data_IF_992939962329
#
_entry.id   IF_992939962329
#
_cell.length_a   1.000
_cell.length_b   1.000
_cell.length_c   1.000
_cell.angle_alpha   90.00
_cell.angle_beta   90.00
_cell.angle_gamma   90.00
#
_symmetry.space_group_name_H-M   'P 1'
#
loop_
_entity.id
_entity.type
_entity.pdbx_description
1 polymer ?
#
# COMPACT_ATOMS: atom_id res chain seq x y z
N UNK A 1 10.40 1.06 3.60
CA UNK A 1 10.16 2.27 3.20
C UNK A 1 8.71 2.24 3.50
N UNK A 2 7.95 3.53 3.13
CA UNK A 2 6.97 4.14 3.18
C UNK A 2 6.42 5.38 2.66
N UNK A 3 4.84 5.22 2.40
CA UNK A 3 4.37 5.90 1.82
C UNK A 3 2.82 5.77 1.23
N UNK A 4 2.18 7.36 1.24
CA UNK A 4 0.92 7.21 1.05
C UNK A 4 0.66 6.76 -0.11
N UNK A 5 -0.34 5.77 -0.50
CA UNK A 5 -1.08 4.95 -1.62
C UNK A 5 -1.91 6.29 -2.31
N UNK A 6 -1.34 6.47 -3.56
CA UNK A 6 -1.54 7.29 -4.77
C UNK A 6 -2.35 6.68 -5.57
N UNK A 7 -2.14 5.38 -6.11
CA UNK A 7 -2.32 4.29 -7.01
C UNK A 7 -2.36 3.01 -6.87
N UNK A 8 -3.37 1.84 -6.76
CA UNK A 8 -3.45 0.78 -6.96
C UNK A 8 -3.23 0.35 -9.02
N UNK A 9 -2.66 -0.86 -9.55
CA UNK A 9 -2.40 -1.53 -10.16
C UNK A 9 -2.14 -3.09 -10.58
N UNK A 10 -3.16 -3.86 -10.46
CA UNK A 10 -3.00 -5.12 -10.75
C UNK A 10 -2.38 -5.55 -9.15
N UNK A 11 -1.01 -6.04 -9.34
CA UNK A 11 -0.48 -6.38 -7.80
C UNK A 11 0.36 -5.68 -6.95
N UNK A 12 0.31 -4.32 -7.52
CA UNK A 12 0.90 -2.89 -6.80
C UNK A 12 0.37 -2.11 -6.59
N UNK A 13 0.73 -1.60 -5.09
CA UNK A 13 0.76 -0.42 -4.84
C UNK A 13 1.73 0.61 -4.47
N UNK A 14 1.05 1.77 -5.19
CA UNK A 14 2.15 2.48 -5.22
C UNK A 14 2.39 4.15 -4.87
N UNK A 15 2.79 4.40 -3.91
CA UNK A 15 3.24 6.22 -3.69
C UNK A 15 3.25 7.32 -4.38
N UNK A 16 3.08 6.73 -6.09
CA UNK A 16 3.14 7.98 -6.73
C UNK A 16 2.64 7.67 -8.37
N UNK A 17 2.65 8.30 -9.04
CA UNK A 17 2.69 7.81 -10.58
C UNK A 17 4.08 7.66 -11.16
N UNK A 18 4.10 6.30 -12.27
CA UNK A 18 5.15 5.76 -12.73
C UNK A 18 6.30 7.13 -13.34
N UNK A 19 6.12 8.38 -13.20
CA UNK A 19 6.94 9.24 -13.57
C UNK A 19 7.86 10.05 -12.43
N UNK A 20 7.17 9.70 -11.08
CA UNK A 20 7.30 10.76 -9.87
C UNK A 20 8.48 9.90 -9.45
N UNK A 21 8.76 8.61 -9.62
CA UNK A 21 9.84 7.77 -9.17
C UNK A 21 9.55 7.78 -7.49
N UNK A 22 8.72 7.56 -7.13
CA UNK A 22 8.03 6.98 -6.33
C UNK A 22 7.96 5.86 -5.70
N UNK A 23 8.23 5.18 -4.26
CA UNK A 23 7.88 4.14 -4.07
C UNK A 23 7.17 3.03 -4.11
N UNK A 24 7.04 2.01 -4.39
CA UNK A 24 6.02 0.92 -5.20
C UNK A 24 6.12 -0.58 -4.36
N UNK A 25 5.22 -0.96 -3.79
CA UNK A 25 5.05 -2.14 -3.39
C UNK A 25 4.13 -3.40 -4.35
N UNK A 26 5.15 -4.21 -4.69
CA UNK A 26 4.50 -5.98 -5.48
C UNK A 26 4.17 -6.41 -4.53
N UNK A 27 2.47 -6.55 -4.38
CA UNK A 27 1.55 -7.69 -3.53
C UNK A 27 1.58 -9.16 -4.13
N UNK A 28 2.56 -9.86 -4.11
CA UNK A 28 1.86 -11.17 -5.05
C UNK A 28 0.63 -11.54 -4.74
N UNK A 29 -0.27 -12.69 -5.59
CA UNK A 29 -1.30 -13.20 -5.51
C UNK A 29 -1.57 -13.77 -4.25
N UNK A 30 -0.41 -14.62 -3.63
CA UNK A 30 -0.69 -15.89 -2.59
C UNK A 30 -0.83 -15.02 -0.90
N UNK A 31 0.05 -13.49 -0.91
CA UNK A 31 0.10 -12.95 -0.12
C UNK A 31 -1.15 -11.97 0.13
N UNK A 32 -1.31 -11.24 -1.03
CA UNK A 32 -2.46 -10.40 -1.42
C UNK A 32 -3.71 -10.73 -0.03
N UNK A 33 -4.12 -11.49 -0.43
CA UNK A 33 -5.62 -12.11 0.89
C UNK A 33 -5.19 -11.47 2.03
N UNK A 34 -3.66 -12.22 2.65
CA UNK A 34 -3.57 -11.98 4.36
C UNK A 34 -3.32 -10.25 4.52
N UNK A 35 -2.52 -10.22 3.22
CA UNK A 35 -2.33 -8.64 3.34
C UNK A 35 -3.93 -7.80 4.08
N UNK A 36 -4.65 -8.25 3.01
CA UNK A 36 -6.31 -6.95 2.74
C UNK A 36 -6.91 -7.57 4.26
N UNK A 37 -6.38 -8.93 4.44
CA UNK A 37 -7.30 -9.31 5.54
C UNK A 37 -7.05 -8.58 6.68
N UNK A 38 -5.50 -8.40 6.92
CA UNK A 38 -4.20 -7.70 8.09
C UNK A 38 -5.19 -5.99 7.87
N UNK A 39 -5.56 -5.74 7.37
CA UNK A 39 -5.87 -4.43 6.80
C UNK A 39 -7.67 -4.18 6.78
N UNK A 40 -8.17 -5.11 6.81
CA UNK A 40 -9.74 -5.00 7.16
C UNK A 40 -10.60 -5.04 5.92
N UNK A 41 -9.78 -4.67 4.86
CA UNK A 41 -10.42 -4.30 3.47
C UNK A 41 -10.67 -5.57 2.49
N UNK A 42 -11.63 -5.58 1.45
CA UNK A 42 -11.88 -6.49 0.58
C UNK A 42 -11.10 -6.22 -1.11
N UNK A 43 -10.75 -5.04 -1.21
CA UNK A 43 -10.59 -4.93 -2.23
C UNK A 43 -8.98 -3.89 -2.16
N UNK A 44 -7.91 -3.95 -2.82
CA UNK A 44 -6.83 -2.92 -2.74
C UNK A 44 -6.79 -2.37 -2.97
N UNK A 45 -8.14 -1.43 -3.91
CA UNK A 45 -7.99 -0.01 -4.39
C UNK A 45 -8.47 0.73 -3.16
N UNK A 46 -9.28 -0.26 -2.27
CA UNK A 46 -9.88 0.12 -0.91
C UNK A 46 -8.74 1.38 -0.26
N UNK A 47 -7.34 0.67 -0.29
CA UNK A 47 -6.28 0.95 0.26
C UNK A 47 -5.82 2.46 -0.28
N UNK A 48 -6.34 2.98 -1.35
CA UNK A 48 -5.96 4.43 -2.06
C UNK A 48 -6.34 5.32 -0.88
N UNK A 49 -5.25 6.09 -0.82
CA UNK A 49 -5.06 7.18 0.21
C UNK A 49 -4.63 6.63 1.58
N UNK A 50 -4.84 5.31 1.95
CA UNK A 50 -4.04 5.07 3.45
C UNK A 50 -2.62 5.29 2.86
N UNK A 51 -1.39 5.00 3.88
CA UNK A 51 -0.22 4.97 3.89
C UNK A 51 0.20 3.18 4.33
N UNK A 52 1.15 3.18 3.76
CA UNK A 52 2.19 1.67 4.15
C UNK A 52 3.35 1.85 4.67
N UNK A 53 3.91 1.14 5.28
CA UNK A 53 5.34 0.31 5.93
C UNK A 53 4.95 -0.54 5.22
N UNK A 54 6.74 -1.16 4.51
CA UNK A 54 7.33 -2.29 4.18
C UNK A 54 8.46 -2.28 4.71
N UNK A 55 8.66 -3.59 4.82
CA UNK A 55 10.50 -4.37 4.97
C UNK A 55 10.53 -5.05 3.97
N UNK A 56 11.73 -5.39 3.63
CA UNK A 56 11.83 -6.16 2.48
C UNK A 56 13.60 -6.18 1.73
N UNK A 57 13.57 -6.85 0.75
CA UNK A 57 15.00 -6.37 -0.35
C UNK A 57 14.05 -5.64 -1.11
N UNK A 58 14.87 -4.26 -1.28
CA UNK A 58 14.50 -3.01 -2.20
C UNK A 58 14.95 -3.68 -3.99
N UNK A 59 14.59 -2.92 -4.84
CA UNK A 59 15.14 -3.19 -6.29
C UNK A 59 14.36 -1.72 -6.87
N UNK A 60 15.10 -1.54 -8.15
CA UNK A 60 14.73 -0.73 -8.84
C UNK A 60 14.05 -0.79 -10.10
N UNK A 61 12.55 -0.50 -10.62
CA UNK A 61 12.20 -0.65 -11.52
C UNK A 61 12.68 -0.14 -13.04
N UNK A 62 12.93 -0.52 -13.97
CA UNK A 62 13.61 -0.42 -15.13
C UNK A 62 13.11 1.65 -15.66
N UNK A 63 12.63 1.92 -14.62
CA UNK A 63 11.95 3.49 -14.62
C UNK A 63 12.77 4.24 -13.90
N UNK A 64 13.82 3.60 -12.76
CA UNK A 64 14.31 4.36 -11.76
C UNK A 64 12.95 4.29 -10.20
N UNK A 65 11.82 3.59 -10.42
CA UNK A 65 11.64 3.53 -9.15
C UNK A 65 11.70 2.75 -8.00
N UNK A 66 11.90 3.31 -6.76
CA UNK A 66 12.37 2.24 -5.84
C UNK A 66 11.23 1.32 -5.62
N UNK A 67 11.52 -0.20 -5.52
CA UNK A 67 10.26 -1.20 -5.15
C UNK A 67 10.46 -2.34 -4.29
N UNK A 68 9.41 -2.86 -3.72
CA UNK A 68 9.47 -4.03 -2.97
C UNK A 68 8.83 -5.07 -3.31
N UNK A 69 9.17 -6.28 -3.75
CA UNK A 69 8.37 -7.70 -3.47
C UNK A 69 8.33 -8.51 -2.44
N UNK A 70 6.75 -8.35 -2.04
CA UNK A 70 6.61 -8.91 -1.27
C UNK A 70 5.57 -10.44 -1.48
N UNK A 71 6.67 -11.53 -0.82
CA UNK A 71 5.97 -13.13 -0.52
C UNK A 71 5.20 -13.69 0.62
N UNK A 72 5.01 -12.93 1.08
CA UNK A 72 4.04 -12.75 2.83
C UNK A 72 4.15 -11.56 3.08
N UNK A 73 2.82 -11.63 3.74
CA UNK A 73 1.70 -10.23 3.97
C UNK A 73 2.21 -9.50 5.54
N UNK A 74 3.44 -10.79 6.14
CA UNK A 74 3.89 -10.24 6.99
C UNK A 74 5.18 -9.05 7.51
N UNK A 75 5.45 -8.83 5.84
CA UNK A 75 6.24 -7.69 5.99
C UNK A 75 5.82 -6.21 5.39
N UNK A 76 4.01 -6.34 5.65
CA UNK A 76 3.89 -4.55 5.09
C UNK A 76 2.57 -4.26 6.00
N UNK A 77 2.77 -3.09 6.44
CA UNK A 77 1.29 -2.83 7.51
C UNK A 77 0.90 -1.50 6.91
N UNK A 78 -0.40 -1.41 7.18
CA UNK A 78 -1.22 -0.45 6.30
C UNK A 78 -1.71 0.56 7.83
N UNK A 79 -1.65 1.64 7.38
CA UNK A 79 -2.20 2.75 8.09
C UNK A 79 -3.47 3.71 7.43
N UNK A 80 -4.36 3.36 8.01
CA UNK A 80 -5.69 4.49 7.21
C UNK A 80 -5.27 6.18 7.74
N UNK A 81 -5.48 7.07 6.70
CA UNK A 81 -5.34 8.07 6.76
C UNK A 81 -6.12 8.62 8.21
N UNK A 82 -5.38 9.61 9.23
CA UNK A 82 -5.79 9.68 10.63
C UNK A 82 -7.38 10.70 10.19
N UNK A 83 -6.99 11.55 9.24
CA UNK A 83 -7.98 13.09 9.06
C UNK A 83 -9.55 12.29 8.49
N UNK A 84 -9.15 10.64 7.56
CA UNK A 84 -11.26 10.16 7.08
C UNK A 84 -10.72 9.56 8.88
N UNK A 85 -10.00 8.91 9.79
CA UNK A 85 -10.53 8.04 11.32
C UNK A 85 -10.87 9.38 11.61
N UNK A 86 -11.14 10.63 11.95
CA UNK A 86 -11.49 11.38 12.65
C UNK A 86 -13.20 12.19 11.76
N UNK A 87 -13.21 12.22 10.60
CA UNK A 87 -14.17 12.53 10.07
C UNK A 87 -15.38 11.69 10.21
N UNK A 88 -15.12 10.32 10.08
CA UNK A 88 -16.17 9.14 10.00
C UNK A 88 -16.70 9.41 11.72
N UNK A 89 -15.55 9.44 12.71
CA UNK A 89 -15.85 9.84 14.29
C UNK A 89 -16.90 10.76 14.47
N UNK A 90 -16.49 12.27 13.75
CA UNK A 90 -17.72 13.01 13.82
C UNK A 90 -18.86 13.24 13.26
N UNK A 91 -18.93 12.40 12.62
CA UNK A 91 -20.27 12.33 11.16
C UNK A 91 -21.10 11.06 12.25
N UNK A 92 -21.00 10.02 13.10
CA UNK A 92 -21.36 9.08 14.21
C UNK A 92 -22.11 9.90 15.22
N UNK A 93 -21.62 11.50 15.14
CA UNK A 93 -22.37 12.31 16.68
C UNK A 93 -23.87 12.84 16.19
#
# INVERSE_FOLDING_TARGET
MWGKIKTTKADWINAGFRHEKLPSVRVWKDAAPDALESAGVQDIDDLIGWYFLVEGKFGETSAGSPYVSLQDAKRIVFLSDPAEAEAESRSAR
#
